data_IF_901517635140
#
_entry.id   IF_901517635140
#
_cell.length_a   1.000
_cell.length_b   1.000
_cell.length_c   1.000
_cell.angle_alpha   90.00
_cell.angle_beta   90.00
_cell.angle_gamma   90.00
#
_symmetry.space_group_name_H-M   'P 1'
#
loop_
_entity.id
_entity.type
_entity.pdbx_description
1 polymer ?
#
# COMPACT_ATOMS: atom_id res chain seq x y z
N UNK A 1 49.38 -35.33 97.32
CA UNK A 1 50.49 -34.08 96.43
C UNK A 1 52.24 -34.88 96.45
N UNK A 2 52.28 -36.27 95.91
CA UNK A 2 53.32 -37.01 96.05
C UNK A 2 54.06 -37.44 94.22
N UNK A 3 52.99 -37.49 93.94
CA UNK A 3 53.37 -37.94 92.28
C UNK A 3 53.38 -36.72 91.30
N UNK A 4 53.37 -36.01 91.43
CA UNK A 4 53.39 -34.86 90.20
C UNK A 4 55.35 -34.22 90.51
N UNK A 5 56.29 -34.82 91.20
CA UNK A 5 57.24 -34.31 91.15
C UNK A 5 58.30 -35.26 90.50
N UNK A 6 57.83 -36.74 90.26
CA UNK A 6 58.44 -37.52 89.59
C UNK A 6 57.91 -37.68 87.75
N UNK A 7 57.02 -36.98 87.75
CA UNK A 7 56.71 -36.96 86.53
C UNK A 7 57.58 -36.24 85.61
N UNK A 8 58.33 -35.13 86.12
CA UNK A 8 59.20 -34.21 85.14
C UNK A 8 60.89 -34.58 84.84
N UNK A 9 61.12 -35.67 85.03
CA UNK A 9 61.91 -36.54 84.85
C UNK A 9 62.46 -37.73 84.17
N UNK A 10 61.45 -38.41 83.38
CA UNK A 10 61.84 -39.39 82.80
C UNK A 10 60.82 -39.48 81.71
N UNK A 11 62.02 -39.55 79.99
CA UNK A 11 62.01 -39.36 79.13
C UNK A 11 60.81 -39.90 78.32
N UNK A 12 60.29 -40.76 79.05
CA UNK A 12 58.83 -41.28 78.22
C UNK A 12 57.77 -40.64 78.63
N UNK A 13 57.35 -39.77 79.60
CA UNK A 13 56.49 -39.10 79.66
C UNK A 13 56.33 -37.68 78.97
N UNK A 14 57.57 -37.13 78.51
CA UNK A 14 57.65 -36.18 77.25
C UNK A 14 57.06 -36.82 75.81
N UNK A 15 57.48 -37.67 75.96
CA UNK A 15 57.11 -38.33 74.30
C UNK A 15 55.89 -38.50 74.79
N UNK A 16 54.88 -39.10 75.68
CA UNK A 16 53.59 -39.18 75.54
C UNK A 16 52.84 -37.48 75.53
N UNK A 17 53.38 -37.19 76.51
CA UNK A 17 52.69 -35.81 76.37
C UNK A 17 53.41 -34.93 74.44
N UNK A 18 54.13 -35.14 74.02
CA UNK A 18 54.21 -34.64 72.82
C UNK A 18 53.53 -35.56 71.87
N UNK A 19 52.70 -36.57 72.11
CA UNK A 19 52.30 -37.90 71.38
C UNK A 19 50.99 -37.45 71.28
N UNK A 20 50.40 -36.88 72.62
CA UNK A 20 48.87 -36.25 73.10
C UNK A 20 48.20 -34.73 72.32
N UNK A 21 49.79 -34.05 72.43
CA UNK A 21 49.83 -32.92 71.71
C UNK A 21 49.69 -32.83 70.31
N UNK A 22 50.20 -33.64 69.45
CA UNK A 22 50.37 -34.01 68.12
C UNK A 22 48.82 -34.54 67.99
N UNK A 23 48.14 -35.34 68.72
CA UNK A 23 47.08 -35.78 68.63
C UNK A 23 45.42 -34.67 69.20
N UNK A 24 45.82 -33.87 69.44
CA UNK A 24 44.94 -32.78 69.47
C UNK A 24 45.28 -31.60 68.64
N UNK A 25 46.06 -31.05 68.22
CA UNK A 25 46.60 -30.73 66.86
C UNK A 25 46.15 -31.18 65.69
N UNK A 26 45.77 -32.26 65.33
CA UNK A 26 45.57 -33.20 64.31
C UNK A 26 44.06 -33.25 64.43
N UNK A 27 43.54 -33.10 65.48
CA UNK A 27 42.15 -33.31 65.61
C UNK A 27 41.54 -31.78 65.51
N UNK A 28 42.49 -30.38 65.37
CA UNK A 28 42.05 -29.48 65.33
C UNK A 28 42.55 -28.52 63.95
N UNK A 29 43.46 -29.39 63.18
CA UNK A 29 43.64 -29.28 61.91
C UNK A 29 41.89 -30.24 61.02
N UNK A 30 41.64 -31.44 61.46
CA UNK A 30 40.71 -31.85 60.92
C UNK A 30 39.15 -31.39 61.13
N UNK A 31 39.10 -30.97 62.29
CA UNK A 31 38.29 -30.26 62.52
C UNK A 31 38.08 -29.35 61.45
N UNK A 32 39.25 -27.88 61.57
CA UNK A 32 39.44 -26.80 60.35
C UNK A 32 39.06 -27.27 58.75
N UNK A 33 40.03 -28.41 58.42
CA UNK A 33 39.43 -29.14 57.54
C UNK A 33 38.17 -29.56 56.53
N UNK A 34 37.52 -29.61 58.31
CA UNK A 34 35.92 -30.15 57.60
C UNK A 34 34.76 -28.50 57.97
N UNK A 35 34.92 -27.71 58.81
CA UNK A 35 34.74 -26.19 58.45
C UNK A 35 34.90 -25.39 57.48
N UNK A 36 36.24 -25.73 56.20
CA UNK A 36 36.27 -25.52 55.74
C UNK A 36 35.69 -25.70 54.12
N UNK A 37 34.71 -26.77 54.13
CA UNK A 37 35.00 -28.52 53.41
C UNK A 37 33.60 -27.82 53.14
N UNK A 38 32.50 -27.04 54.79
CA UNK A 38 31.16 -26.66 54.52
C UNK A 38 31.33 -25.58 53.88
N UNK A 39 31.80 -24.56 54.03
CA UNK A 39 31.47 -23.13 54.20
C UNK A 39 32.05 -23.14 52.45
N UNK A 40 32.74 -24.49 52.05
CA UNK A 40 32.85 -24.37 50.48
C UNK A 40 32.07 -24.80 49.45
N UNK A 41 31.21 -25.70 50.15
CA UNK A 41 29.86 -25.98 49.63
C UNK A 41 28.87 -24.88 49.73
N UNK A 42 28.60 -24.65 50.40
CA UNK A 42 27.62 -23.48 50.85
C UNK A 42 27.84 -22.72 49.76
N UNK A 43 28.95 -22.24 49.42
CA UNK A 43 29.25 -21.17 48.39
C UNK A 43 28.93 -21.53 47.04
N UNK A 44 29.62 -22.96 46.82
CA UNK A 44 29.47 -23.52 45.71
C UNK A 44 27.83 -23.95 45.21
N UNK A 45 27.33 -23.52 46.48
CA UNK A 45 25.58 -24.22 45.96
C UNK A 45 24.52 -22.88 46.42
N UNK A 46 25.19 -21.64 46.90
CA UNK A 46 24.47 -20.37 47.08
C UNK A 46 23.42 -20.04 45.84
N UNK A 47 24.18 -20.03 45.05
CA UNK A 47 23.02 -19.37 43.61
C UNK A 47 21.65 -20.64 43.83
N UNK A 48 21.60 -21.64 44.90
CA UNK A 48 20.51 -22.08 44.29
C UNK A 48 19.56 -21.78 45.91
N UNK A 49 19.97 -21.98 47.03
CA UNK A 49 20.14 -22.49 48.35
C UNK A 49 20.33 -20.69 48.93
N UNK A 50 21.13 -19.85 49.09
CA UNK A 50 21.01 -18.36 49.62
C UNK A 50 20.02 -17.90 48.97
N UNK A 51 19.00 -17.43 50.03
CA UNK A 51 17.99 -16.39 50.01
C UNK A 51 17.96 -15.03 48.78
N UNK A 52 19.36 -14.33 49.46
CA UNK A 52 19.85 -13.20 48.35
C UNK A 52 19.77 -13.39 46.66
N UNK A 53 20.36 -14.64 46.29
CA UNK A 53 20.58 -15.25 45.15
C UNK A 53 19.34 -15.22 44.66
N UNK A 54 18.34 -16.31 45.46
CA UNK A 54 16.95 -16.74 44.40
C UNK A 54 16.32 -15.55 44.88
N UNK A 55 16.12 -14.62 45.78
CA UNK A 55 15.40 -13.37 45.64
C UNK A 55 15.32 -12.83 43.94
N UNK A 56 16.83 -12.66 44.03
CA UNK A 56 17.31 -12.12 42.64
C UNK A 56 16.68 -12.56 41.12
N UNK A 57 16.73 -13.73 41.24
CA UNK A 57 16.43 -14.82 40.37
C UNK A 57 15.18 -14.72 40.33
N UNK A 58 13.92 -14.40 41.12
CA UNK A 58 12.49 -14.53 41.64
C UNK A 58 12.34 -13.23 41.00
N UNK A 59 12.99 -11.99 41.26
CA UNK A 59 12.61 -10.61 40.83
C UNK A 59 12.67 -10.63 39.35
N UNK A 60 13.61 -10.84 38.53
CA UNK A 60 14.08 -11.08 37.20
C UNK A 60 12.90 -11.80 36.71
N UNK A 61 12.45 -13.12 37.17
CA UNK A 61 11.62 -13.96 36.66
C UNK A 61 9.96 -13.20 36.44
N UNK A 62 9.83 -12.61 37.72
CA UNK A 62 8.58 -12.14 38.06
C UNK A 62 8.47 -10.74 37.20
N UNK A 63 9.56 -10.15 36.82
CA UNK A 63 9.36 -8.79 35.99
C UNK A 63 9.31 -9.00 34.94
N UNK A 64 9.60 -10.68 34.20
CA UNK A 64 9.70 -11.45 32.75
C UNK A 64 8.16 -11.17 32.66
N UNK A 65 7.36 -12.50 33.91
CA UNK A 65 6.13 -12.29 33.42
C UNK A 65 5.06 -11.28 33.79
N UNK A 66 5.73 -10.02 34.36
CA UNK A 66 4.72 -9.18 34.04
C UNK A 66 4.37 -8.43 32.82
N UNK A 67 6.20 -8.46 32.27
CA UNK A 67 6.45 -8.13 30.79
C UNK A 67 5.24 -8.63 29.89
N UNK A 68 5.33 -10.39 30.03
CA UNK A 68 4.44 -11.02 28.78
C UNK A 68 3.01 -10.86 29.49
N UNK A 69 2.71 -10.73 30.74
CA UNK A 69 1.03 -10.35 30.61
C UNK A 69 0.37 -9.54 30.40
N UNK A 70 1.33 -8.31 30.17
CA UNK A 70 1.06 -6.86 29.51
C UNK A 70 1.08 -6.98 27.54
N UNK A 71 2.06 -7.75 27.64
CA UNK A 71 1.85 -7.82 25.99
C UNK A 71 0.76 -8.88 25.07
N UNK A 72 0.53 -9.57 26.31
CA UNK A 72 -1.20 -10.51 26.06
C UNK A 72 -2.41 -9.65 26.29
N UNK A 73 -2.14 -9.32 27.26
CA UNK A 73 -3.38 -7.94 27.72
C UNK A 73 -3.62 -6.90 26.17
N UNK A 74 -2.60 -6.64 25.95
CA UNK A 74 -2.29 -5.46 24.60
C UNK A 74 -2.68 -6.33 23.39
N UNK A 75 -2.38 -7.70 22.96
CA UNK A 75 -2.73 -8.62 21.85
C UNK A 75 -4.44 -9.30 22.20
N UNK A 76 -4.85 -9.27 23.18
CA UNK A 76 -6.31 -9.22 23.09
C UNK A 76 -6.96 -7.80 23.08
N UNK A 77 -6.56 -6.82 23.52
CA UNK A 77 -7.11 -5.40 23.03
C UNK A 77 -7.07 -5.12 21.31
N UNK A 78 -5.81 -5.35 20.80
CA UNK A 78 -5.45 -5.09 19.82
C UNK A 78 -6.44 -5.86 18.39
N UNK A 79 -6.40 -7.42 19.05
CA UNK A 79 -7.88 -8.32 18.10
C UNK A 79 -9.01 -7.88 18.26
N UNK A 80 -9.19 -7.22 19.84
CA UNK A 80 -11.08 -6.81 19.98
C UNK A 80 -11.19 -5.65 19.27
N UNK A 81 -10.09 -4.75 18.98
CA UNK A 81 -9.77 -3.56 17.84
C UNK A 81 -9.86 -3.90 16.86
N UNK A 82 -9.14 -4.77 15.96
CA UNK A 82 -9.33 -5.08 14.73
C UNK A 82 -10.51 -6.07 13.86
N UNK A 83 -11.10 -6.98 15.37
CA UNK A 83 -12.42 -7.32 14.95
C UNK A 83 -13.78 -6.54 15.15
N UNK A 84 -13.52 -5.46 15.33
CA UNK A 84 -13.97 -3.65 15.25
C UNK A 84 -13.93 -3.81 13.38
N UNK A 85 -15.98 -4.12 12.97
CA UNK A 85 -16.09 -3.78 11.43
C UNK A 85 -15.46 -2.17 11.61
N UNK A 86 -14.87 -1.87 10.09
CA UNK A 86 -14.46 -0.47 10.23
C UNK A 86 -15.57 0.38 9.61
N UNK A 87 -17.02 -0.34 8.68
CA UNK A 87 -18.16 -0.08 8.76
C UNK A 87 -18.84 -1.10 9.22
N UNK A 88 -20.07 -1.19 9.77
CA UNK A 88 -20.92 -1.87 10.22
C UNK A 88 -21.63 -2.41 9.06
N UNK A 89 -21.42 -3.95 8.49
CA UNK A 89 -21.85 -4.52 7.33
C UNK A 89 -23.50 -4.33 7.15
N UNK A 90 -24.06 -4.25 8.20
CA UNK A 90 -26.01 -4.11 8.34
C UNK A 90 -25.91 -2.39 9.04
N UNK A 91 -27.09 -1.63 8.22
CA UNK A 91 -26.71 -0.42 9.48
C UNK A 91 -27.74 -1.27 10.34
N UNK A 92 -27.84 -0.67 11.42
CA UNK A 92 -28.20 -1.42 12.63
C UNK A 92 -29.63 -0.37 12.59
N UNK A 93 -30.43 -1.01 11.70
CA UNK A 93 -32.29 -0.61 11.69
C UNK A 93 -32.73 -2.11 11.80
N UNK A 94 -33.58 -1.84 12.82
CA UNK A 94 -34.69 -3.05 13.80
C UNK A 94 -35.36 -3.62 12.22
N UNK A 95 -35.55 -4.95 12.10
CA UNK A 95 -35.84 -5.38 10.73
C UNK A 95 -37.74 -5.22 9.96
N UNK A 96 -38.53 -4.03 11.10
CA UNK A 96 -39.54 -3.49 10.67
C UNK A 96 -39.40 -2.15 9.89
N UNK A 97 -38.19 -1.86 9.86
CA UNK A 97 -38.19 -0.71 9.30
C UNK A 97 -37.18 -0.73 7.84
N UNK A 98 -36.34 -1.78 7.50
CA UNK A 98 -35.95 -2.47 6.58
C UNK A 98 -36.44 -2.18 5.34
N UNK A 99 -37.84 -2.37 4.82
CA UNK A 99 -38.33 -2.34 3.97
C UNK A 99 -38.75 -0.73 3.41
N UNK A 100 -38.91 0.02 4.59
CA UNK A 100 -38.87 1.22 4.19
C UNK A 100 -37.87 1.97 4.31
N UNK A 101 -37.00 1.65 4.42
CA UNK A 101 -35.11 2.19 4.33
C UNK A 101 -34.97 2.26 2.64
N UNK A 102 -35.27 0.64 2.46
CA UNK A 102 -34.41 0.27 1.28
C UNK A 102 -35.36 0.63 0.00
N UNK A 103 -36.75 1.37 0.30
CA UNK A 103 -37.81 1.68 -0.99
C UNK A 103 -36.73 3.26 -0.68
N UNK A 104 -36.46 3.95 0.04
CA UNK A 104 -36.18 5.41 0.73
C UNK A 104 -34.85 5.21 -0.23
N UNK A 105 -33.70 4.52 0.29
CA UNK A 105 -32.78 4.83 -0.58
C UNK A 105 -32.27 4.01 -2.06
N UNK A 106 -33.26 3.79 -2.09
CA UNK A 106 -33.95 3.34 -4.03
C UNK A 106 -34.62 4.71 -4.81
N UNK A 107 -35.54 5.18 -3.80
CA UNK A 107 -35.87 6.54 -3.97
C UNK A 107 -34.26 7.90 -4.10
N UNK A 108 -33.62 7.47 -2.98
CA UNK A 108 -32.59 8.41 -3.24
C UNK A 108 -31.53 8.19 -4.26
N UNK A 109 -31.04 7.10 -4.42
CA UNK A 109 -30.48 6.79 -5.59
C UNK A 109 -30.96 7.35 -6.74
N UNK A 110 -32.08 7.05 -7.21
CA UNK A 110 -33.02 7.44 -8.52
C UNK A 110 -32.94 9.02 -8.52
N UNK A 111 -33.09 9.64 -7.84
CA UNK A 111 -32.96 11.21 -7.19
C UNK A 111 -31.56 11.62 -7.67
N UNK A 112 -30.49 10.99 -6.96
CA UNK A 112 -28.90 11.40 -7.33
C UNK A 112 -28.89 11.36 -8.81
N UNK A 113 -29.04 10.40 -9.73
CA UNK A 113 -29.01 9.89 -10.80
C UNK A 113 -29.84 11.00 -11.36
N UNK A 114 -30.90 11.64 -11.69
CA UNK A 114 -31.51 12.38 -12.19
C UNK A 114 -31.18 14.07 -12.00
N UNK A 115 -30.63 13.84 -10.64
CA UNK A 115 -30.07 15.54 -10.35
C UNK A 115 -28.75 15.24 -11.23
N UNK A 116 -27.73 14.35 -11.05
CA UNK A 116 -26.79 14.42 -11.63
C UNK A 116 -26.75 14.66 -13.23
N UNK A 117 -27.83 13.93 -14.15
CA UNK A 117 -27.92 14.29 -15.49
C UNK A 117 -28.75 15.62 -15.61
N UNK A 118 -29.32 16.48 -14.51
CA UNK A 118 -29.66 18.15 -15.14
C UNK A 118 -28.41 18.72 -14.63
N UNK A 119 -27.58 18.36 -13.88
CA UNK A 119 -26.73 18.48 -13.43
C UNK A 119 -25.09 19.31 -14.70
N UNK A 120 -25.36 17.82 -15.64
CA UNK A 120 -24.64 17.91 -16.30
C UNK A 120 -25.18 18.54 -17.68
N UNK A 121 -26.80 18.39 -18.34
CA UNK A 121 -26.97 19.34 -18.95
C UNK A 121 -26.91 20.81 -18.64
N UNK A 122 -26.88 21.24 -17.37
CA UNK A 122 -26.85 22.45 -16.99
C UNK A 122 -24.75 22.81 -17.39
N UNK A 123 -24.26 21.97 -17.58
CA UNK A 123 -22.52 22.15 -17.53
C UNK A 123 -22.51 22.06 -19.16
N UNK A 124 -23.46 21.58 -19.91
CA UNK A 124 -23.42 21.60 -21.46
C UNK A 124 -23.78 23.06 -22.23
N UNK A 125 -24.28 23.82 -21.60
CA UNK A 125 -25.31 25.45 -22.11
C UNK A 125 -23.77 26.04 -22.65
N UNK A 126 -22.76 25.99 -21.38
CA UNK A 126 -22.28 27.61 -21.76
C UNK A 126 -21.00 26.98 -23.11
N UNK A 127 -21.06 25.57 -23.60
CA UNK A 127 -20.05 24.72 -24.70
C UNK A 127 -21.12 25.10 -26.35
N UNK A 128 -22.44 25.26 -25.96
CA UNK A 128 -23.63 25.30 -26.88
C UNK A 128 -22.70 26.70 -27.79
N UNK A 129 -22.33 28.13 -27.07
CA UNK A 129 -21.96 28.93 -28.10
C UNK A 129 -21.03 28.86 -29.13
N UNK A 130 -19.82 28.06 -28.44
CA UNK A 130 -18.56 28.04 -29.25
C UNK A 130 -18.70 27.02 -30.01
N UNK A 131 -19.58 25.77 -29.79
CA UNK A 131 -19.81 24.88 -30.90
C UNK A 131 -20.56 25.67 -32.16
N UNK A 132 -21.50 26.82 -31.90
CA UNK A 132 -22.17 27.24 -32.58
C UNK A 132 -21.68 28.03 -33.70
N UNK A 133 -20.77 28.69 -33.04
CA UNK A 133 -19.40 29.57 -33.79
C UNK A 133 -18.53 28.61 -34.56
N UNK A 134 -18.24 27.59 -34.18
CA UNK A 134 -17.75 26.41 -34.58
C UNK A 134 -18.15 25.91 -36.07
N UNK A 135 -19.47 25.90 -36.28
CA UNK A 135 -20.76 25.55 -36.79
C UNK A 135 -20.58 27.15 -38.02
N UNK A 136 -21.03 28.21 -38.00
CA UNK A 136 -21.08 29.31 -38.78
C UNK A 136 -19.65 29.29 -39.43
N UNK A 137 -18.85 29.27 -38.68
CA UNK A 137 -17.36 28.92 -39.61
C UNK A 137 -17.47 28.12 -41.30
N UNK A 138 -17.60 26.80 -40.29
CA UNK A 138 -18.18 25.46 -41.09
C UNK A 138 -18.79 25.90 -42.58
N UNK A 139 -20.29 26.68 -41.82
CA UNK A 139 -20.98 27.07 -43.37
C UNK A 139 -20.13 27.85 -43.88
N UNK A 140 -19.49 29.03 -43.39
CA UNK A 140 -18.98 30.19 -44.30
C UNK A 140 -18.06 29.48 -44.84
N UNK A 141 -17.46 28.63 -44.63
CA UNK A 141 -16.27 27.60 -45.74
C UNK A 141 -17.07 26.98 -46.89
N UNK A 142 -18.30 26.47 -46.46
CA UNK A 142 -19.30 25.58 -47.38
C UNK A 142 -19.84 26.56 -48.55
N UNK A 143 -19.97 27.91 -48.09
CA UNK A 143 -20.44 28.87 -48.91
C UNK A 143 -19.73 28.99 -50.03
N UNK A 144 -18.50 29.26 -49.57
CA UNK A 144 -17.05 30.08 -50.38
C UNK A 144 -17.10 29.06 -51.08
N UNK A 145 -16.98 27.20 -50.97
CA UNK A 145 -16.42 26.73 -52.09
C UNK A 145 -18.24 26.63 -52.80
N UNK A 146 -19.36 26.20 -52.53
CA UNK A 146 -19.99 26.57 -53.34
C UNK A 146 -20.13 27.19 -54.66
N UNK A 147 -19.27 28.68 -54.27
CA UNK A 147 -19.30 30.01 -54.76
C UNK A 147 -18.27 29.94 -55.75
N UNK A 148 -16.95 29.48 -55.60
CA UNK A 148 -16.24 28.69 -56.20
C UNK A 148 -16.27 27.71 -56.94
N UNK A 149 -17.10 26.83 -56.75
CA UNK A 149 -17.76 25.50 -57.90
C UNK A 149 -18.82 25.90 -58.79
N UNK A 150 -19.69 27.27 -58.43
CA UNK A 150 -20.33 27.58 -59.62
C UNK A 150 -19.63 28.26 -60.01
N UNK A 151 -18.71 29.50 -60.15
CA UNK A 151 -17.62 30.16 -61.07
C UNK A 151 -17.12 29.28 -61.94
N UNK A 152 -16.76 28.10 -61.34
CA UNK A 152 -15.83 27.50 -62.03
C UNK A 152 -16.91 26.09 -63.33
N UNK A 153 -18.03 26.23 -62.89
CA UNK A 153 -19.09 25.84 -63.40
C UNK A 153 -19.67 26.79 -65.01
N UNK A 154 -19.79 28.09 -64.42
CA UNK A 154 -19.21 28.80 -65.51
C UNK A 154 -18.34 29.07 -66.83
N UNK A 155 -17.57 29.05 -66.10
CA UNK A 155 -16.17 28.71 -66.94
C UNK A 155 -15.95 27.57 -67.90
N UNK A 156 -16.42 27.05 -67.44
CA UNK A 156 -16.71 25.68 -68.01
C UNK A 156 -17.65 25.80 -68.87
N UNK A 157 -18.91 25.79 -68.60
CA UNK A 157 -19.50 27.06 -69.95
C UNK A 157 -19.53 27.29 -71.03
N UNK A 158 -18.39 29.04 -70.58
CA UNK A 158 -17.93 29.74 -71.53
C UNK A 158 -16.97 29.02 -72.68
N UNK A 159 -15.95 28.01 -71.36
CA UNK A 159 -15.22 27.14 -72.75
C UNK A 159 -15.96 26.48 -73.44
N UNK A 160 -16.95 25.78 -73.30
CA UNK A 160 -17.08 25.17 -74.18
C UNK A 160 -18.01 25.63 -75.45
N UNK A 161 -18.49 26.67 -74.85
CA UNK A 161 -19.35 27.93 -76.02
C UNK A 161 -18.30 28.15 -77.07
N UNK A 162 -17.17 28.58 -76.41
CA UNK A 162 -16.12 28.95 -77.37
C UNK A 162 -15.54 27.57 -78.36
N UNK A 163 -15.43 26.26 -78.01
CA UNK A 163 -15.29 25.54 -78.75
C UNK A 163 -16.20 25.55 -80.07
N UNK A 164 -17.44 25.68 -79.46
CA UNK A 164 -18.22 25.06 -80.02
C UNK A 164 -18.21 26.24 -81.55
N UNK A 165 -18.32 27.77 -80.85
CA UNK A 165 -17.79 28.21 -82.16
C UNK A 165 -16.27 28.39 -82.77
N UNK A 166 -15.67 27.86 -82.93
CA UNK A 166 -14.27 27.44 -83.38
C UNK A 166 -14.59 26.28 -84.30
N UNK A 167 -15.36 25.16 -83.55
CA UNK A 167 -15.70 23.99 -84.33
C UNK A 167 -16.98 24.47 -86.02
N UNK A 168 -17.69 25.50 -85.78
CA UNK A 168 -18.65 26.07 -86.57
C UNK A 168 -17.77 26.52 -87.45
N UNK A 169 -16.77 27.86 -87.02
CA UNK A 169 -16.06 28.42 -88.25
C UNK A 169 -14.82 27.18 -88.38
N UNK A 170 -14.40 26.21 -88.42
CA UNK A 170 -13.37 25.45 -88.72
C UNK A 170 -14.48 24.59 -89.97
N UNK A 171 -15.56 24.12 -89.60
CA UNK A 171 -16.50 23.33 -90.34
C UNK A 171 -16.70 24.11 -91.92
N UNK A 172 -16.90 25.11 -92.02
CA UNK A 172 -17.48 26.92 -93.37
C UNK A 172 -15.87 26.86 -93.77
N UNK A 173 -14.42 26.59 -93.12
CA UNK A 173 -13.23 26.85 -94.14
C UNK A 173 -13.11 25.04 -94.85
N UNK A 174 -13.70 24.25 -94.31
CA UNK A 174 -13.10 22.84 -95.23
C UNK A 174 -14.32 22.66 -95.99
N UNK A 175 -15.79 22.97 -95.85
CA UNK A 175 -16.58 23.63 -96.57
C UNK A 175 -16.15 24.02 -98.16
N UNK A 176 -15.74 24.81 -97.61
CA UNK A 176 -15.24 26.26 -98.83
C UNK A 176 -14.21 25.55 -99.84
N UNK A 177 -12.98 25.14 -99.12
CA UNK A 177 -12.21 24.13 -99.40
C UNK A 177 -12.23 23.40 -100.69
N UNK A 178 -12.72 22.26 -100.42
CA UNK A 178 -13.61 20.63 -101.32
C UNK A 178 -14.67 21.51 -102.38
N UNK A 179 -15.54 22.59 -102.23
CA UNK A 179 -16.60 22.98 -103.39
C UNK A 179 -15.99 23.66 -104.54
N UNK A 180 -14.60 23.87 -104.95
CA UNK A 180 -14.30 25.26 -105.89
C UNK A 180 -13.57 24.17 -107.01
N UNK A 181 -13.00 23.09 -106.65
CA UNK A 181 -12.08 21.99 -107.73
C UNK A 181 -13.34 20.95 -108.63
N UNK A 182 -14.30 21.56 -109.32
CA UNK A 182 -15.09 20.78 -109.98
C UNK A 182 -15.94 21.25 -111.06
N UNK A 183 -15.57 21.46 -112.06
CA UNK A 183 -16.39 21.54 -113.31
C UNK A 183 -16.45 22.82 -113.77
N UNK A 184 -15.29 22.85 -114.87
CA UNK A 184 -15.33 23.56 -116.11
C UNK A 184 -16.28 22.08 -116.96
N UNK A 185 -17.37 22.34 -117.20
CA UNK A 185 -17.73 22.55 -118.88
C UNK A 185 -17.05 22.22 -119.94
N UNK A 186 -17.60 21.77 -121.57
CA UNK A 186 -19.07 21.61 -121.62
C UNK A 186 -19.00 19.73 -122.85
N UNK A 187 -19.97 19.19 -123.36
CA UNK A 187 -20.92 19.59 -123.62
C UNK A 187 -22.37 18.21 -122.91
#
# INVERSE_FOLDING_TARGET
ERLDLFAKQVPCFEHLSKMEQTAEIQAEIHQKSLETEILRLEKETADIAHPYFLTQKCQVLQAMNKHLEAVLKEKRTLRQRLMKPLCQENLPIEAIFHRYVAELLTLAVAFIEKLESHLQTIRSIPQIPQTMKNMDNALAKINLLVTETEELAEQILTWRELQKGIHYGNSQITNESDSSFSNLVPP
#
